data_IF_335851356308
#
_entry.id   IF_335851356308
#
_cell.length_a   1.000
_cell.length_b   1.000
_cell.length_c   1.000
_cell.angle_alpha   90.00
_cell.angle_beta   90.00
_cell.angle_gamma   90.00
#
_symmetry.space_group_name_H-M   'P 1'
#
loop_
_entity.id
_entity.type
_entity.pdbx_description
1 polymer ?
#
# COMPACT_ATOMS: atom_id res chain seq x y z
N UNK A 1 15.89 18.32 28.70
CA UNK A 1 15.98 16.83 29.07
C UNK A 1 14.18 16.35 28.66
N UNK A 2 13.26 17.21 28.92
CA UNK A 2 11.63 16.27 29.05
C UNK A 2 10.85 16.90 28.11
N UNK A 3 11.07 17.72 26.88
CA UNK A 3 10.99 18.34 26.12
C UNK A 3 10.99 17.55 24.54
N UNK A 4 11.99 16.90 24.58
CA UNK A 4 12.45 15.66 23.42
C UNK A 4 11.40 14.32 23.17
N UNK A 5 10.46 13.93 24.72
CA UNK A 5 10.20 12.96 24.80
C UNK A 5 8.76 13.13 23.95
N UNK A 6 7.94 14.69 24.13
CA UNK A 6 6.62 14.47 23.98
C UNK A 6 6.66 15.03 22.38
N UNK A 7 7.67 15.36 21.45
CA UNK A 7 7.51 15.68 19.98
C UNK A 7 7.29 13.87 18.95
N UNK A 8 7.92 13.11 20.15
CA UNK A 8 7.51 11.45 19.16
C UNK A 8 6.17 10.91 19.49
N UNK A 9 5.30 11.47 20.14
CA UNK A 9 3.83 10.79 20.35
C UNK A 9 2.44 11.58 19.57
N UNK A 10 3.13 12.53 18.95
CA UNK A 10 1.82 13.25 17.98
C UNK A 10 2.55 12.65 16.36
N UNK A 11 1.61 11.39 15.89
CA UNK A 11 1.27 11.57 14.63
C UNK A 11 1.46 12.64 13.42
N UNK A 12 1.94 12.25 12.13
CA UNK A 12 1.77 12.88 10.63
C UNK A 12 2.26 13.97 10.70
N UNK A 13 3.29 14.16 8.90
CA UNK A 13 3.60 13.52 8.08
C UNK A 13 5.23 13.81 7.68
N UNK A 14 6.18 12.36 7.54
CA UNK A 14 7.10 12.57 6.51
C UNK A 14 6.16 12.63 5.40
N UNK A 15 6.17 13.23 4.43
CA UNK A 15 5.49 13.45 3.40
C UNK A 15 6.83 12.46 2.23
N UNK A 16 6.34 11.59 2.35
CA UNK A 16 6.96 10.45 1.26
C UNK A 16 6.14 10.90 0.20
N UNK A 17 6.84 11.86 -0.45
CA UNK A 17 6.54 12.30 -1.81
C UNK A 17 6.88 11.24 -2.68
N UNK A 18 5.80 10.03 -2.62
CA UNK A 18 6.35 8.56 -3.47
C UNK A 18 5.61 9.15 -4.68
N UNK A 19 6.12 9.14 -5.72
CA UNK A 19 5.79 9.42 -7.64
C UNK A 19 5.03 7.96 -7.28
N UNK A 20 4.83 6.77 -6.93
CA UNK A 20 4.26 5.57 -6.93
C UNK A 20 2.99 6.02 -6.26
N UNK A 21 1.62 5.24 -6.88
CA UNK A 21 0.17 5.70 -6.17
C UNK A 21 -0.38 4.04 -6.19
N UNK A 22 -0.80 3.71 -5.37
CA UNK A 22 -1.28 2.32 -5.04
C UNK A 22 -2.80 2.82 -5.05
N UNK A 23 -3.69 4.03 -5.75
CA UNK A 23 -5.05 4.06 -5.60
C UNK A 23 -5.71 2.80 -6.62
N UNK A 24 -5.40 2.56 -8.03
CA UNK A 24 -5.91 1.56 -8.26
C UNK A 24 -5.89 0.59 -7.92
N UNK A 25 -5.20 -0.33 -7.12
CA UNK A 25 -5.13 -1.53 -5.79
C UNK A 25 -6.52 -1.50 -5.50
N UNK A 26 -6.91 -0.20 -4.48
CA UNK A 26 -7.83 -0.52 -3.69
C UNK A 26 -8.71 -0.30 -4.81
N UNK A 27 -9.41 0.64 -5.83
CA UNK A 27 -10.34 0.62 -6.83
C UNK A 27 -10.43 -0.86 -7.26
N UNK A 28 -9.53 -1.90 -7.45
CA UNK A 28 -9.54 -2.77 -8.09
C UNK A 28 -10.01 -4.20 -6.65
N UNK A 29 -9.70 -3.41 -5.42
CA UNK A 29 -10.34 -4.43 -4.48
C UNK A 29 -12.09 -4.08 -4.49
N UNK A 30 -12.32 -2.80 -4.58
CA UNK A 30 -13.88 -2.30 -4.26
C UNK A 30 -14.42 -3.14 -5.62
N UNK A 31 -13.66 -2.92 -6.59
CA UNK A 31 -14.28 -3.66 -7.68
C UNK A 31 -14.89 -4.87 -7.44
N UNK A 32 -13.75 -5.92 -6.97
CA UNK A 32 -14.01 -6.99 -7.52
C UNK A 32 -14.79 -7.79 -5.55
N UNK A 33 -14.61 -7.12 -4.86
CA UNK A 33 -15.27 -6.47 -3.50
C UNK A 33 -14.32 -7.81 -2.64
N UNK A 34 -13.45 -7.60 -2.67
CA UNK A 34 -11.99 -8.37 -1.81
C UNK A 34 -11.81 -7.20 -0.83
N UNK A 35 -11.73 -7.94 0.46
CA UNK A 35 -10.91 -6.66 1.38
C UNK A 35 -9.26 -7.01 1.89
N UNK A 36 -8.86 -5.93 2.28
CA UNK A 36 -7.16 -6.04 2.60
C UNK A 36 -7.51 -7.36 3.73
N UNK A 37 -8.54 -7.45 4.70
CA UNK A 37 -8.38 -8.66 5.86
C UNK A 37 -8.40 -10.21 4.97
N UNK A 38 -9.01 -10.41 3.65
CA UNK A 38 -9.37 -11.39 3.20
C UNK A 38 -7.58 -11.55 2.52
N UNK A 39 -6.79 -10.39 2.20
CA UNK A 39 -5.75 -10.71 1.80
C UNK A 39 -4.60 -10.98 2.18
N UNK A 40 -5.06 -10.63 3.66
CA UNK A 40 -3.58 -11.20 5.24
C UNK A 40 -4.31 -12.53 5.02
N UNK A 41 -5.28 -12.97 5.22
CA UNK A 41 -6.02 -13.78 6.11
C UNK A 41 -6.22 -14.97 5.12
N UNK A 42 -7.08 -14.72 4.00
CA UNK A 42 -7.28 -15.97 3.16
C UNK A 42 -6.34 -15.99 2.10
N UNK A 43 -5.45 -15.23 1.73
CA UNK A 43 -4.63 -15.32 0.42
C UNK A 43 -2.86 -15.17 0.97
N UNK A 44 -2.80 -15.03 2.37
CA UNK A 44 -1.23 -15.20 3.18
C UNK A 44 -0.28 -13.83 2.11
N UNK A 45 -1.10 -12.58 1.90
CA UNK A 45 -0.36 -11.73 1.74
C UNK A 45 0.18 -11.40 3.40
N UNK A 46 0.98 -10.73 3.41
CA UNK A 46 1.64 -9.90 4.48
C UNK A 46 1.16 -8.80 4.74
N UNK A 47 0.67 -8.54 6.44
CA UNK A 47 -0.04 -7.38 6.35
C UNK A 47 0.92 -6.23 6.46
N UNK A 48 2.22 -5.94 6.27
CA UNK A 48 3.73 -5.28 6.81
C UNK A 48 3.05 -4.49 4.88
N UNK A 49 3.37 -5.89 3.83
CA UNK A 49 2.93 -4.87 2.45
C UNK A 49 1.74 -4.39 2.26
N UNK A 50 0.63 -4.50 3.13
CA UNK A 50 -0.65 -4.02 2.89
C UNK A 50 -0.56 -2.14 3.68
N UNK A 51 0.55 -2.43 5.43
CA UNK A 51 0.52 -1.25 5.44
C UNK A 51 1.78 -0.44 5.03
N UNK A 52 2.75 -0.82 4.04
CA UNK A 52 3.60 -0.08 3.16
C UNK A 52 2.78 0.97 1.89
N UNK A 53 1.81 -0.60 1.45
CA UNK A 53 1.10 0.29 0.17
C UNK A 53 0.19 1.50 0.42
N UNK A 54 -0.69 1.30 1.83
CA UNK A 54 -1.26 2.56 2.81
C UNK A 54 -0.36 3.59 2.76
N UNK A 55 1.00 3.63 3.11
CA UNK A 55 1.49 5.06 3.64
C UNK A 55 2.46 4.83 2.27
N UNK A 56 1.86 4.66 0.91
CA UNK A 56 2.61 4.95 -0.21
C UNK A 56 4.51 4.18 -0.53
N UNK A 57 4.86 3.20 0.43
CA UNK A 57 5.69 2.73 -0.12
C UNK A 57 6.03 1.92 -1.07
N UNK A 58 7.62 1.80 -1.54
CA UNK A 58 7.93 1.08 -2.65
C UNK A 58 7.41 -0.51 -2.27
N UNK A 59 7.02 -1.42 -3.01
CA UNK A 59 6.91 -2.30 -2.90
C UNK A 59 8.02 -2.93 -3.97
N UNK A 60 8.42 -4.90 -4.10
CA UNK A 60 9.04 -5.12 -5.09
C UNK A 60 8.24 -5.87 -5.81
N UNK A 61 8.90 -5.92 -7.25
CA UNK A 61 8.24 -6.39 -8.40
C UNK A 61 7.51 -8.06 -8.27
N UNK A 62 8.57 -8.83 -7.02
CA UNK A 62 8.13 -9.91 -6.79
C UNK A 62 6.61 -9.95 -6.15
N UNK A 63 6.33 -8.74 -4.77
CA UNK A 63 5.37 -8.56 -4.40
C UNK A 63 4.04 -8.68 -5.46
N UNK A 64 4.40 -7.15 -6.57
CA UNK A 64 3.48 -6.94 -7.60
C UNK A 64 2.70 -7.81 -8.01
N UNK A 65 3.77 -9.23 -8.38
CA UNK A 65 3.52 -10.38 -9.60
C UNK A 65 2.34 -10.59 -8.47
N UNK A 66 2.59 -11.35 -6.99
CA UNK A 66 1.75 -12.19 -6.38
C UNK A 66 0.33 -11.37 -6.10
N UNK A 67 0.08 -9.85 -6.24
CA UNK A 67 -0.73 -9.16 -6.14
C UNK A 67 -1.65 -9.44 -7.11
N UNK A 68 -1.04 -9.15 -8.79
CA UNK A 68 -1.52 -9.47 -9.82
C UNK A 68 -2.72 -11.21 -9.64
N UNK A 69 -1.57 -11.96 -9.57
CA UNK A 69 -2.19 -13.65 -9.26
C UNK A 69 -3.24 -13.67 -8.25
N UNK A 70 -3.23 -12.86 -7.39
CA UNK A 70 -4.14 -13.22 -6.39
C UNK A 70 -5.81 -11.96 -7.25
N UNK A 71 -5.21 -11.06 -7.41
CA UNK A 71 -6.41 -10.57 -7.74
C UNK A 71 -6.83 -10.99 -9.47
N UNK A 72 -5.70 -11.57 -10.22
CA UNK A 72 -6.16 -11.88 -11.59
C UNK A 72 -6.16 -10.36 -12.42
N UNK A 73 -5.31 -9.44 -12.13
CA UNK A 73 -5.07 -8.26 -13.17
C UNK A 73 -4.15 -7.96 -13.38
N UNK A 74 -4.18 -7.00 -14.23
CA UNK A 74 -2.70 -6.42 -14.46
C UNK A 74 -1.98 -5.50 -13.80
N UNK A 75 -0.68 -5.02 -13.68
CA UNK A 75 0.09 -4.19 -13.48
C UNK A 75 -0.57 -3.02 -13.07
N UNK A 76 -0.80 -2.24 -14.01
CA UNK A 76 -1.81 -1.03 -13.72
C UNK A 76 -2.78 -0.79 -12.85
N UNK A 77 -3.40 -2.08 -12.80
CA UNK A 77 -4.80 -2.10 -11.93
C UNK A 77 -4.36 -2.15 -10.27
N UNK A 78 -2.76 -1.95 -10.17
CA UNK A 78 -2.10 -2.27 -8.55
C UNK A 78 -1.72 -0.63 -8.39
N UNK A 79 -0.96 -0.07 -9.26
CA UNK A 79 -0.37 1.18 -8.97
C UNK A 79 0.20 1.63 -10.27
N UNK A 80 0.56 3.28 -10.70
CA UNK A 80 0.65 3.88 -11.19
C UNK A 80 2.16 4.52 -10.85
N UNK A 81 2.70 5.80 -11.84
CA UNK A 81 3.69 6.58 -11.62
C UNK A 81 2.60 8.11 -11.41
N UNK A 82 2.33 8.78 -10.78
CA UNK A 82 1.47 9.91 -10.74
C UNK A 82 3.06 10.63 -10.77
N UNK A 83 2.36 11.57 -11.69
CA UNK A 83 3.33 12.64 -12.92
C UNK A 83 2.61 13.99 -12.21
N UNK A 84 1.79 14.29 -11.34
CA UNK A 84 1.20 15.51 -10.68
C UNK A 84 1.92 15.84 -9.43
N UNK A 85 2.96 14.66 -8.72
CA UNK A 85 3.45 15.09 -7.23
C UNK A 85 4.95 15.30 -7.80
#
# INVERSE_FOLDING_TARGET
>A
MIESAILRIRENIEEVHNIISYKPFYETLAKKNITEYELIFKYGMSSNTIHRMKHGKPITTSTLNIICDILQCDVQDVLFHDKTK
#
